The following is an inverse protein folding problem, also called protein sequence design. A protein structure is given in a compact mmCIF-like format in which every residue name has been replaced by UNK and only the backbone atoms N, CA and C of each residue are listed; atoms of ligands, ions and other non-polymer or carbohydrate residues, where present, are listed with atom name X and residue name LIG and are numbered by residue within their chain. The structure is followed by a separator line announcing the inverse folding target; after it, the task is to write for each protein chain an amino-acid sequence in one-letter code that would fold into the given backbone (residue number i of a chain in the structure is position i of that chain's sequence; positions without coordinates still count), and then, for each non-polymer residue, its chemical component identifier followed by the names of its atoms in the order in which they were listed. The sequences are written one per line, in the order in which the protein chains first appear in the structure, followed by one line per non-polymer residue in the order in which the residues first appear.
data_IF_259960070929
#
_entry.id   IF_259960070929
#
_cell.length_a   1.000
_cell.length_b   1.000
_cell.length_c   1.000
_cell.angle_alpha   90.00
_cell.angle_beta   90.00
_cell.angle_gamma   90.00
#
_symmetry.space_group_name_H-M   'P 1'
#
loop_
_entity.id
_entity.type
_entity.pdbx_description
1 polymer ?
#
# COMPACT_ATOMS: atom_id res chain seq x y z
N UNK A 1 -3.95 19.75 2.31
CA UNK A 1 -3.48 18.95 3.68
C UNK A 1 -1.71 19.13 3.85
N UNK A 2 -1.17 18.78 2.93
CA UNK A 2 0.48 19.31 2.65
C UNK A 2 0.81 20.46 2.41
N UNK A 3 0.24 21.67 1.81
CA UNK A 3 0.64 22.85 1.96
C UNK A 3 0.34 23.48 3.25
N UNK A 4 -0.92 23.32 3.85
CA UNK A 4 -1.38 23.58 4.81
C UNK A 4 -0.61 23.39 6.31
N UNK A 5 -0.06 21.98 6.39
CA UNK A 5 1.06 21.38 7.25
C UNK A 5 2.41 22.77 6.91
N UNK A 6 2.90 22.20 5.47
CA UNK A 6 4.10 23.23 5.45
C UNK A 6 4.35 24.46 5.56
N UNK A 7 3.38 25.04 5.76
CA UNK A 7 2.88 26.76 5.86
C UNK A 7 2.96 26.81 7.80
N UNK A 8 2.10 25.81 8.74
CA UNK A 8 2.42 25.82 9.72
C UNK A 8 4.07 25.44 9.98
N UNK A 9 4.50 24.64 9.56
CA UNK A 9 5.81 24.22 10.20
C UNK A 9 6.60 25.04 9.84
N UNK A 10 6.19 26.57 8.37
CA UNK A 10 6.99 27.31 8.36
C UNK A 10 6.91 28.86 9.41
N UNK A 11 5.71 28.84 9.94
CA UNK A 11 5.18 29.86 10.86
C UNK A 11 6.14 29.84 12.06
N UNK A 12 6.01 28.41 12.74
CA UNK A 12 6.37 27.67 13.60
C UNK A 12 7.22 26.92 13.70
N UNK A 13 8.63 27.06 13.32
CA UNK A 13 9.92 26.57 12.91
C UNK A 13 10.27 25.79 14.31
N UNK A 14 10.21 26.68 15.49
CA UNK A 14 10.60 25.82 16.48
C UNK A 14 9.15 24.81 17.13
N UNK A 15 8.26 25.30 17.28
CA UNK A 15 7.04 24.51 17.55
C UNK A 15 6.78 23.75 16.99
N UNK A 16 7.23 22.89 15.61
CA UNK A 16 7.50 21.31 15.25
C UNK A 16 7.55 20.59 16.03
N UNK A 17 8.00 20.97 16.96
CA UNK A 17 9.19 19.55 17.98
C UNK A 17 7.78 19.05 19.11
N UNK A 18 7.47 20.79 19.33
CA UNK A 18 6.25 20.68 20.66
C UNK A 18 4.55 20.14 20.74
N UNK A 19 4.71 19.40 19.36
CA UNK A 19 2.77 19.18 19.18
C UNK A 19 1.83 20.27 18.72
N UNK A 20 2.08 21.23 18.15
CA UNK A 20 1.20 22.16 17.97
C UNK A 20 0.90 22.20 16.53
N UNK A 21 1.18 21.27 15.66
CA UNK A 21 0.80 20.66 14.48
C UNK A 21 0.05 19.35 14.05
N UNK A 22 -0.54 18.69 15.60
CA UNK A 22 -0.97 17.99 15.57
C UNK A 22 -2.20 17.59 14.48
N UNK A 23 -2.90 18.61 14.92
CA UNK A 23 -4.43 18.78 13.62
C UNK A 23 -3.78 18.27 12.58
N UNK A 24 -3.25 18.77 11.85
CA UNK A 24 -3.18 19.26 10.53
C UNK A 24 -2.08 17.75 10.73
N UNK A 25 -1.44 17.63 10.59
CA UNK A 25 -1.54 16.12 11.05
C UNK A 25 -1.54 15.13 10.77
N UNK A 26 -2.86 15.16 11.79
CA UNK A 26 -3.61 13.96 11.89
C UNK A 26 -4.80 13.83 10.58
N UNK A 27 -5.15 15.07 10.24
CA UNK A 27 -5.76 15.19 8.97
C UNK A 27 -5.35 14.54 7.66
N UNK A 28 -3.80 14.71 7.54
CA UNK A 28 -3.23 14.29 6.64
C UNK A 28 -2.73 12.98 6.79
N UNK A 29 -1.94 12.24 7.88
CA UNK A 29 -2.41 10.74 8.16
C UNK A 29 -3.74 9.75 8.05
N UNK A 30 -4.53 10.35 8.03
CA UNK A 30 -6.22 10.13 7.61
C UNK A 30 -5.57 9.61 6.07
N UNK A 31 -5.43 11.17 5.71
CA UNK A 31 -5.80 10.87 4.12
C UNK A 31 -4.43 9.52 3.66
N UNK A 32 -2.90 9.84 4.03
CA UNK A 32 -2.61 8.67 3.92
C UNK A 32 -3.27 7.08 4.25
N UNK A 33 -3.38 6.96 5.38
CA UNK A 33 -4.29 6.11 5.79
C UNK A 33 -5.39 5.63 4.98
N UNK A 34 -6.19 6.45 4.17
CA UNK A 34 -7.20 6.20 3.21
C UNK A 34 -6.81 5.59 2.15
N UNK A 35 -5.98 6.28 1.36
CA UNK A 35 -4.77 5.91 -0.13
C UNK A 35 -4.36 4.89 -0.08
N UNK A 36 -3.30 4.52 1.58
CA UNK A 36 -3.03 2.99 1.48
C UNK A 36 -3.78 2.18 1.65
N UNK A 37 -5.09 2.13 1.96
CA UNK A 37 -6.04 1.20 2.16
C UNK A 37 -6.67 0.85 0.73
N UNK A 38 -6.72 1.68 0.06
CA UNK A 38 -7.44 1.55 -1.20
C UNK A 38 -6.05 1.12 -2.26
N UNK A 39 -4.79 1.33 -2.31
CA UNK A 39 -3.70 0.86 -2.89
C UNK A 39 -3.57 -0.73 -2.34
N UNK A 40 -3.49 -1.10 -1.29
CA UNK A 40 -3.47 -2.14 -0.87
C UNK A 40 -4.62 -3.18 -0.97
N UNK A 41 -5.39 -3.03 -1.62
CA UNK A 41 -6.98 -4.17 -1.92
C UNK A 41 -6.84 -4.00 -3.16
N UNK A 42 -6.00 -3.44 -3.94
CA UNK A 42 -6.14 -3.22 -5.28
C UNK A 42 -5.20 -3.91 -5.15
N UNK A 43 -3.75 -4.26 -4.78
CA UNK A 43 -2.53 -4.71 -4.54
C UNK A 43 -2.76 -6.45 -4.28
N UNK A 44 -4.06 -6.37 -3.26
CA UNK A 44 -4.44 -7.74 -2.71
C UNK A 44 -5.16 -8.57 -3.59
N UNK A 45 -5.86 -8.01 -4.45
CA UNK A 45 -6.84 -8.51 -5.40
C UNK A 45 -5.67 -9.00 -6.73
N UNK A 46 -4.93 -8.21 -7.17
CA UNK A 46 -3.66 -8.33 -8.14
C UNK A 46 -2.67 -9.28 -7.67
N UNK A 47 -2.59 -9.27 -6.51
CA UNK A 47 -1.47 -10.95 -5.99
C UNK A 47 -2.44 -12.10 -5.83
N UNK A 48 -3.81 -11.92 -5.44
CA UNK A 48 -4.45 -13.55 -5.53
C UNK A 48 -4.65 -13.85 -7.15
N UNK A 49 -4.71 -13.23 -7.77
CA UNK A 49 -5.14 -13.00 -9.67
C UNK A 49 -3.81 -13.99 -10.23
N UNK A 50 -2.38 -13.25 -9.50
CA UNK A 50 -1.29 -13.45 -10.59
C UNK A 50 -1.11 -15.12 -9.62
N UNK A 51 -1.30 -15.16 -8.25
CA UNK A 51 -1.09 -16.33 -7.94
C UNK A 51 -1.90 -17.71 -8.12
N UNK A 52 -3.60 -17.29 -8.59
CA UNK A 52 -4.13 -18.13 -9.32
C UNK A 52 -3.45 -18.72 -10.50
N UNK A 53 -3.04 -17.92 -11.15
CA UNK A 53 -2.40 -17.84 -12.36
C UNK A 53 -1.14 -18.80 -12.36
N UNK A 54 -0.37 -18.96 -11.43
CA UNK A 54 0.86 -19.52 -10.89
C UNK A 54 0.61 -20.74 -10.82
N UNK A 55 -0.45 -21.21 -9.68
CA UNK A 55 -0.68 -22.74 -9.34
C UNK A 55 -1.53 -23.48 -10.66
N UNK A 56 -2.20 -22.75 -11.30
CA UNK A 56 -2.45 -23.50 -12.40
C UNK A 56 -0.95 -23.66 -13.49
N UNK A 57 -0.48 -22.81 -13.66
CA UNK A 57 0.96 -23.11 -15.13
C UNK A 57 1.90 -24.59 -13.95
N UNK A 58 1.84 -24.65 -12.57
CA UNK A 58 2.56 -25.44 -12.11
C UNK A 58 1.57 -26.92 -11.61
N UNK A 59 0.73 -26.56 -11.95
CA UNK A 59 -0.21 -27.78 -11.73
C UNK A 59 -0.60 -28.54 -13.02
N UNK A 60 -0.54 -27.62 -14.28
CA UNK A 60 -0.12 -28.45 -15.69
C UNK A 60 0.86 -28.37 -16.08
N UNK A 61 2.16 -28.40 -15.38
CA UNK A 61 3.27 -28.70 -15.57
C UNK A 61 3.61 -29.87 -14.84
N UNK A 62 3.13 -29.82 -13.83
CA UNK A 62 3.05 -31.37 -13.02
C UNK A 62 2.65 -32.52 -14.13
N UNK A 63 1.44 -32.31 -14.47
CA UNK A 63 0.15 -33.15 -14.71
C UNK A 63 1.15 -33.33 -16.19
N UNK A 64 1.60 -32.38 -16.98
CA UNK A 64 2.67 -32.86 -18.61
C UNK A 64 3.47 -34.14 -17.80
N UNK A 65 4.35 -33.64 -17.10
CA UNK A 65 5.62 -34.36 -16.46
C UNK A 65 5.31 -35.90 -16.15
N UNK A 66 3.71 -36.04 -15.75
CA UNK A 66 3.43 -37.30 -15.29
C UNK A 66 2.84 -38.10 -16.75
N UNK A 67 2.66 -37.53 -17.64
CA UNK A 67 1.61 -38.03 -18.35
C UNK A 67 2.74 -38.19 -19.89
N UNK A 68 4.03 -37.60 -19.70
CA UNK A 68 5.07 -37.94 -20.25
C UNK A 68 5.96 -39.85 -20.09
N UNK A 69 5.90 -40.50 -21.15
CA UNK A 69 6.31 -42.14 -20.78
C UNK A 69 7.97 -42.09 -20.74
N UNK A 70 8.22 -42.12 -20.21
CA UNK A 70 10.24 -42.65 -19.68
C UNK A 70 10.43 -43.32 -20.92
#
# INVERSE_FOLDING_TARGET
LIEALNDCHRDHSIAKFWGHCNDQKLALDACFRQEKRIKSAINREKAKAFQAKLQRSLQEDHRQQASEPS
#
